data_IF_309146497674
#
_entry.id   IF_309146497674
#
_cell.length_a   1.000
_cell.length_b   1.000
_cell.length_c   1.000
_cell.angle_alpha   90.00
_cell.angle_beta   90.00
_cell.angle_gamma   90.00
#
_symmetry.space_group_name_H-M   'P 1'
#
loop_
_entity.id
_entity.type
_entity.pdbx_description
1 polymer ?
#
# COMPACT_ATOMS: atom_id res chain seq x y z
N UNK A 1 20.68 19.01 -8.70
CA UNK A 1 19.41 18.18 -7.50
C UNK A 1 18.02 18.38 -8.66
N UNK A 2 17.95 18.29 -9.49
CA UNK A 2 16.44 18.22 -10.27
C UNK A 2 15.80 16.96 -10.68
N UNK A 3 16.43 15.81 -10.18
CA UNK A 3 16.12 14.57 -11.29
C UNK A 3 15.01 14.05 -9.73
N UNK A 4 14.70 14.46 -8.46
CA UNK A 4 14.17 14.51 -7.69
C UNK A 4 12.34 14.84 -8.05
N UNK A 5 12.23 15.97 -8.40
CA UNK A 5 10.58 16.42 -8.87
C UNK A 5 9.96 15.47 -9.86
N UNK A 6 10.66 14.75 -10.92
CA UNK A 6 9.68 13.35 -11.84
C UNK A 6 9.79 11.99 -11.29
N UNK A 7 10.86 11.98 -10.05
CA UNK A 7 10.68 10.93 -9.28
C UNK A 7 9.43 10.93 -8.27
N UNK A 8 9.62 12.29 -7.79
CA UNK A 8 7.99 12.66 -6.53
C UNK A 8 7.15 12.25 -6.74
N UNK A 9 7.14 12.69 -8.73
CA UNK A 9 5.58 13.23 -9.48
C UNK A 9 5.49 11.41 -9.61
N UNK A 10 5.85 10.60 -10.15
CA UNK A 10 5.89 9.10 -10.33
C UNK A 10 5.48 8.43 -9.17
N UNK A 11 5.84 8.84 -8.27
CA UNK A 11 5.93 7.94 -6.69
C UNK A 11 4.77 8.15 -6.43
N UNK A 12 4.17 9.47 -5.92
CA UNK A 12 3.05 10.51 -5.74
C UNK A 12 2.10 9.36 -6.27
N UNK A 13 1.86 9.59 -7.10
CA UNK A 13 0.27 8.95 -8.31
C UNK A 13 0.29 7.64 -7.96
N UNK A 14 1.32 6.70 -7.64
CA UNK A 14 1.42 5.06 -7.04
C UNK A 14 0.87 4.70 -5.63
N UNK A 15 1.70 6.31 -4.82
CA UNK A 15 1.09 6.14 -3.45
C UNK A 15 -0.60 6.26 -3.19
N UNK A 16 -0.76 4.81 -2.35
CA UNK A 16 -2.28 5.34 -1.75
C UNK A 16 -2.21 5.29 -0.22
N UNK A 17 -3.48 5.83 0.18
CA UNK A 17 -3.88 5.78 1.77
C UNK A 17 -5.07 4.71 2.41
N UNK A 18 -4.54 3.83 2.67
CA UNK A 18 -5.76 2.44 3.00
C UNK A 18 -6.12 3.02 4.50
N UNK A 19 -7.66 2.70 4.58
CA UNK A 19 -8.15 2.59 5.80
C UNK A 19 -8.71 1.37 5.42
N UNK A 20 -8.78 1.01 6.89
CA UNK A 20 -8.95 -0.87 7.50
C UNK A 20 -10.18 -0.34 8.59
N UNK A 21 -11.37 -1.10 8.62
CA UNK A 21 -11.87 -1.06 9.87
C UNK A 21 -11.89 -2.84 10.31
N UNK A 22 -11.55 -3.64 11.69
CA UNK A 22 -10.89 -4.53 12.42
C UNK A 22 -12.41 -4.87 13.34
N UNK A 23 -12.99 -5.67 13.03
CA UNK A 23 -14.23 -5.74 14.28
C UNK A 23 -13.30 -6.17 15.70
N UNK A 24 -13.80 -5.52 16.33
CA UNK A 24 -13.47 -5.62 18.11
C UNK A 24 -13.17 -6.48 18.55
N UNK A 25 -13.86 -7.70 18.37
CA UNK A 25 -13.64 -9.33 18.56
C UNK A 25 -12.59 -9.92 18.33
N UNK A 26 -11.83 -9.24 17.29
CA UNK A 26 -10.95 -9.84 16.77
C UNK A 26 -9.32 -10.10 17.16
N UNK A 27 -8.83 -10.93 17.19
CA UNK A 27 -7.28 -11.26 18.66
C UNK A 27 -6.56 -10.25 18.25
N UNK A 28 -6.50 -9.50 16.75
CA UNK A 28 -5.30 -8.92 16.54
C UNK A 28 -5.41 -7.23 17.13
N UNK A 29 -6.63 -7.23 17.12
CA UNK A 29 -7.15 -5.90 18.19
C UNK A 29 -7.04 -5.85 19.76
N UNK A 30 -6.97 -6.76 20.34
CA UNK A 30 -6.74 -6.94 21.90
C UNK A 30 -5.09 -7.04 21.88
N UNK A 31 -4.57 -7.35 21.33
CA UNK A 31 -3.03 -7.09 20.72
C UNK A 31 -2.03 -6.08 20.22
N UNK A 32 -3.33 -4.86 20.58
CA UNK A 32 -3.01 -3.65 20.90
C UNK A 32 -3.09 -2.67 19.04
N UNK A 33 -3.29 -3.48 18.03
CA UNK A 33 -3.15 -3.10 16.94
C UNK A 33 -4.28 -2.06 16.69
N UNK A 34 -5.74 -2.02 17.51
CA UNK A 34 -6.67 -1.43 17.54
C UNK A 34 -7.57 -1.97 16.10
N UNK A 35 -8.81 -1.30 16.08
CA UNK A 35 -9.54 -1.69 15.32
C UNK A 35 -10.03 -0.93 13.79
N UNK A 36 -9.48 0.46 14.27
CA UNK A 36 -8.95 1.42 12.93
C UNK A 36 -8.02 1.71 12.95
N UNK A 37 -7.47 1.19 11.49
CA UNK A 37 -5.97 1.50 11.17
C UNK A 37 -5.87 2.21 9.67
N UNK A 38 -5.19 2.95 9.77
CA UNK A 38 -5.00 4.07 8.82
C UNK A 38 -3.54 4.01 8.57
N UNK A 39 -3.15 4.16 7.25
CA UNK A 39 -1.38 3.53 6.84
C UNK A 39 -1.78 4.18 5.26
N UNK A 40 -0.61 3.92 4.40
CA UNK A 40 -0.20 3.28 3.02
C UNK A 40 -0.11 1.81 2.31
N UNK A 41 0.11 2.06 0.85
CA UNK A 41 0.39 1.35 0.15
C UNK A 41 0.74 1.77 -1.41
N UNK A 42 1.32 0.70 -1.97
CA UNK A 42 1.67 1.40 -3.53
C UNK A 42 0.85 0.22 -3.96
N UNK A 43 0.75 1.07 -5.16
CA UNK A 43 0.18 0.26 -6.77
C UNK A 43 1.42 -0.23 -7.06
N UNK A 44 1.67 -1.50 -7.60
CA UNK A 44 2.40 -2.03 -8.21
C UNK A 44 2.16 -3.01 -9.54
N UNK A 45 0.95 -2.35 -10.25
CA UNK A 45 0.42 -2.70 -11.66
C UNK A 45 -1.05 -2.04 -11.94
N UNK A 46 -1.25 -1.79 -13.19
CA UNK A 46 -1.95 -1.36 -14.02
C UNK A 46 -3.50 -1.94 -13.76
N UNK A 47 -3.73 -2.71 -13.45
CA UNK A 47 -4.96 -3.21 -13.17
C UNK A 47 -5.39 -3.40 -11.31
N UNK A 48 -4.77 -2.37 -10.94
CA UNK A 48 -4.98 -2.07 -9.67
C UNK A 48 -4.51 -2.73 -8.05
N UNK A 49 -3.15 -3.81 -8.66
CA UNK A 49 -2.78 -4.49 -7.04
C UNK A 49 -1.73 -3.59 -6.41
N UNK A 50 -2.10 -3.58 -5.03
CA UNK A 50 -1.39 -2.72 -4.06
C UNK A 50 -0.87 -3.37 -3.14
N UNK A 51 0.48 -3.14 -3.20
CA UNK A 51 1.06 -3.82 -1.84
C UNK A 51 1.17 -2.92 -0.61
N UNK A 52 1.00 -3.88 1.00
CA UNK A 52 1.01 -2.79 2.03
C UNK A 52 1.38 -3.54 2.73
N UNK A 53 1.45 -3.45 4.31
CA UNK A 53 2.25 -3.87 5.45
C UNK A 53 0.84 -5.13 5.64
N UNK A 54 1.05 -6.52 6.31
CA UNK A 54 -0.28 -7.16 6.32
C UNK A 54 -0.48 -6.84 7.47
N UNK A 55 -0.22 -6.58 8.35
CA UNK A 55 -1.13 -5.64 10.07
C UNK A 55 -2.45 -5.22 9.54
N UNK A 56 -1.83 -4.06 8.98
CA UNK A 56 -2.70 -3.14 7.75
C UNK A 56 -4.52 -3.78 7.50
N UNK A 57 -4.38 -4.86 7.40
CA UNK A 57 -5.13 -5.82 7.10
C UNK A 57 -5.57 -7.18 7.42
N UNK A 58 -4.89 -7.56 8.36
CA UNK A 58 -5.20 -8.63 9.06
C UNK A 58 -6.80 -8.42 10.15
N UNK A 59 -7.82 -9.43 9.91
CA UNK A 59 -9.01 -9.37 10.51
C UNK A 59 -10.08 -8.59 9.99
N UNK A 60 -9.39 -7.67 8.68
CA UNK A 60 -10.51 -6.51 8.10
C UNK A 60 -11.33 -7.81 6.87
N UNK A 61 -12.70 -7.40 6.78
CA UNK A 61 -13.10 -7.96 5.31
C UNK A 61 -12.88 -7.19 4.48
N UNK A 62 -13.16 -5.86 4.66
CA UNK A 62 -12.64 -4.79 3.25
C UNK A 62 -11.53 -4.15 3.80
N UNK A 63 -10.96 -3.34 2.84
CA UNK A 63 -10.25 -2.10 2.75
C UNK A 63 -10.79 -1.17 2.11
N UNK A 64 -10.73 0.28 2.32
CA UNK A 64 -10.86 1.32 2.00
C UNK A 64 -9.61 1.96 1.14
N UNK A 65 -9.45 2.38 -0.33
CA UNK A 65 -8.13 3.31 -0.61
C UNK A 65 -8.56 4.37 -1.26
N UNK A 66 -7.59 5.46 -0.42
CA UNK A 66 -7.85 6.91 -1.40
C UNK A 66 -6.30 7.01 -2.57
N UNK A 67 -7.17 7.49 -3.42
CA UNK A 67 -6.04 7.80 -4.21
C UNK A 67 -5.51 9.18 -3.94
N UNK A 68 -4.41 9.63 -4.71
CA UNK A 68 -3.66 10.93 -4.12
C UNK A 68 -4.58 12.30 -4.72
N UNK A 69 -5.40 12.02 -6.19
CA UNK A 69 -6.24 12.68 -6.87
C UNK A 69 -8.03 12.48 -5.33
N UNK A 70 -7.72 12.34 -4.28
CA UNK A 70 -9.05 12.49 -3.26
C UNK A 70 -9.89 10.84 -3.75
N UNK A 71 -9.65 10.22 -4.27
CA UNK A 71 -10.60 9.49 -5.15
C UNK A 71 -10.32 8.43 -4.19
N UNK A 72 -11.72 7.41 -3.85
CA UNK A 72 -11.81 6.40 -2.77
C UNK A 72 -12.55 5.32 -3.33
N UNK A 73 -11.71 4.31 -3.02
CA UNK A 73 -12.87 2.78 -3.79
C UNK A 73 -12.64 1.73 -2.63
N UNK A 74 -13.48 1.06 -2.24
CA UNK A 74 -13.22 -0.27 -1.62
C UNK A 74 -11.98 -1.09 -2.68
N UNK A 75 -10.91 -1.79 -1.75
CA UNK A 75 -10.28 -2.70 -2.01
C UNK A 75 -10.83 -4.09 -1.31
N UNK A 76 -10.29 -5.11 -2.31
CA UNK A 76 -10.40 -6.60 -1.95
C UNK A 76 -9.26 -7.29 -1.02
N UNK A 77 -8.82 -7.76 -0.50
CA UNK A 77 -7.60 -8.10 0.40
C UNK A 77 -7.56 -9.32 -0.42
N UNK A 78 -6.85 -9.60 -1.26
CA UNK A 78 -6.38 -11.08 -2.01
C UNK A 78 -5.35 -11.87 -1.51
N UNK A 79 -4.33 -11.50 -0.61
CA UNK A 79 -3.62 -12.24 0.20
C UNK A 79 -3.35 -11.44 1.11
N UNK A 80 -2.49 -12.48 2.33
CA UNK A 80 -2.15 -12.05 3.33
C UNK A 80 -1.00 -13.05 3.68
N UNK A 81 0.51 -12.65 3.54
CA UNK A 81 1.89 -13.07 3.81
C UNK A 81 2.15 -12.45 5.54
N UNK A 82 1.89 -13.48 6.65
CA UNK A 82 3.07 -13.49 7.69
C UNK A 82 4.03 -13.43 7.98
N UNK A 83 5.15 -14.01 6.93
CA UNK A 83 6.42 -14.80 6.44
C UNK A 83 6.90 -13.50 6.70
N UNK A 84 6.47 -12.41 5.52
CA UNK A 84 7.15 -11.35 4.41
C UNK A 84 6.39 -10.02 5.75
N UNK A 85 5.48 -10.24 6.35
CA UNK A 85 4.35 -9.24 6.96
C UNK A 85 3.91 -8.65 5.71
N UNK A 86 3.85 -9.08 4.18
CA UNK A 86 3.07 -8.52 3.19
C UNK A 86 1.69 -8.44 3.05
N UNK A 87 0.66 -7.66 2.95
CA UNK A 87 -0.38 -7.84 2.77
C UNK A 87 -0.69 -7.23 0.53
N UNK A 88 -1.44 -7.74 0.15
CA UNK A 88 -1.66 -7.59 -1.20
C UNK A 88 -3.35 -7.19 -0.96
N UNK A 89 -3.60 -5.93 -1.89
CA UNK A 89 -5.16 -5.67 -1.85
C UNK A 89 -5.21 -5.25 -3.79
N UNK A 90 -6.58 -5.47 -3.96
CA UNK A 90 -7.14 -5.23 -5.46
C UNK A 90 -8.32 -3.77 -5.38
N UNK A 91 -8.29 -3.26 -6.28
CA UNK A 91 -9.05 -2.40 -6.53
C UNK A 91 -9.74 -2.50 -8.08
N UNK A 92 -10.67 -2.01 -8.37
CA UNK A 92 -11.43 -1.93 -9.50
C UNK A 92 -10.78 -1.45 -10.13
N UNK A 93 -10.98 -1.35 -11.86
CA UNK A 93 -10.52 -0.60 -12.90
C UNK A 93 -9.06 -0.63 -13.29
N UNK A 94 -8.76 -0.11 -14.64
CA UNK A 94 -7.63 -0.23 -15.54
C UNK A 94 -7.38 1.01 -15.95
N UNK A 95 -5.41 0.69 -16.01
CA UNK A 95 -4.80 2.23 -16.41
C UNK A 95 -4.60 2.56 -15.19
N UNK A 96 -3.97 2.32 -14.08
CA UNK A 96 -3.86 2.93 -12.71
C UNK A 96 -2.29 3.40 -13.24
N UNK A 97 -2.01 4.41 -12.36
CA UNK A 97 -0.24 4.53 -12.82
C UNK A 97 0.25 3.92 -11.46
N UNK A 98 1.05 3.17 -11.89
CA UNK A 98 1.67 1.88 -10.38
C UNK A 98 3.45 2.03 -10.59
N UNK A 99 4.26 1.68 -9.90
CA UNK A 99 5.69 1.44 -9.95
C UNK A 99 5.71 0.23 -10.16
N UNK A 100 6.51 -0.24 -11.63
CA UNK A 100 7.13 -1.48 -11.64
C UNK A 100 8.70 -1.79 -10.35
N UNK A 101 7.92 -3.19 -10.23
CA UNK A 101 8.95 -3.50 -8.80
C UNK A 101 10.55 -4.62 -9.65
N UNK A 102 11.32 -3.52 -9.24
CA UNK A 102 12.61 -4.30 -9.72
C UNK A 102 13.41 -4.84 -8.90
N UNK A 103 14.34 -5.29 -9.33
CA UNK A 103 15.44 -6.24 -8.43
C UNK A 103 16.25 -5.14 -7.68
N UNK A 104 16.57 -5.54 -6.10
CA UNK A 104 17.04 -4.48 -5.74
C UNK A 104 18.72 -4.78 -5.30
N UNK A 105 19.44 -5.72 -6.12
CA UNK A 105 20.51 -5.81 -6.40
C UNK A 105 21.30 -5.13 -7.36
N UNK A 106 20.50 -4.31 -8.00
CA UNK A 106 21.33 -3.10 -8.63
C UNK A 106 21.57 -1.95 -7.93
N UNK A 107 21.08 -2.01 -6.55
CA UNK A 107 20.92 -1.10 -5.73
C UNK A 107 22.73 -0.89 -5.31
N UNK A 108 23.17 0.35 -5.34
CA UNK A 108 24.84 0.62 -4.64
C UNK A 108 24.51 1.19 -3.34
N UNK A 109 26.18 1.05 -2.62
CA UNK A 109 26.09 2.27 -1.26
C UNK A 109 26.21 3.09 -1.37
N UNK A 110 25.09 4.14 -1.19
CA UNK A 110 25.83 5.47 -1.37
C UNK A 110 24.45 5.83 -2.56
N UNK A 111 23.72 5.19 -3.19
CA UNK A 111 23.01 5.23 -4.11
C UNK A 111 21.98 6.64 -3.30
N UNK A 112 20.74 7.55 -3.97
CA UNK A 112 20.03 8.22 -3.37
C UNK A 112 18.68 7.79 -3.15
N UNK A 113 18.18 7.72 -2.18
CA UNK A 113 16.23 7.06 -1.90
C UNK A 113 15.60 8.50 -1.63
N UNK A 114 14.72 8.00 -2.19
CA UNK A 114 13.26 8.62 -1.56
C UNK A 114 11.96 7.89 -1.54
N UNK A 115 11.84 8.12 0.05
CA UNK A 115 10.87 7.53 0.49
C UNK A 115 9.45 8.29 0.88
N UNK A 116 8.56 8.11 0.61
CA UNK A 116 7.64 8.48 0.71
C UNK A 116 6.33 7.75 1.86
N UNK A 117 5.78 8.62 2.99
CA UNK A 117 5.04 8.10 3.67
C UNK A 117 3.35 7.56 3.73
#
# INVERSE_FOLDING_TARGET
>A
MNGAIPLLEKVGVATVSIHSQIPQSHPSVAMGLGPDRRGTGTLVSADGLIVTVNYMVIGAENAMVTFTDGRQTPARIIARDFTTSLGLLQVEGNNHSYLEVTSSESASLGQEVLILS
#
